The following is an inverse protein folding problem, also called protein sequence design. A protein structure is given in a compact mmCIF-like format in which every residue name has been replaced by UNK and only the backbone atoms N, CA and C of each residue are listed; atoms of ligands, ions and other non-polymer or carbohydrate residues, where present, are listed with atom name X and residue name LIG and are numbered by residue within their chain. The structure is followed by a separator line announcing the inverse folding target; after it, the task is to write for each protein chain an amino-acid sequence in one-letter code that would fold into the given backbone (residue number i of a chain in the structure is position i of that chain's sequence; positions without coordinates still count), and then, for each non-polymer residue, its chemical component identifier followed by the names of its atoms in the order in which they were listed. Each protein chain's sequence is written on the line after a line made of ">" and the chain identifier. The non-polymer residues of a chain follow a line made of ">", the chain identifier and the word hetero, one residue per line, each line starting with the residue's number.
data_IF_361374305469
#
_entry.id   IF_361374305469
#
_cell.length_a   1.000
_cell.length_b   1.000
_cell.length_c   1.000
_cell.angle_alpha   90.00
_cell.angle_beta   90.00
_cell.angle_gamma   90.00
#
_symmetry.space_group_name_H-M   'P 1'
#
loop_
_entity.id
_entity.type
_entity.pdbx_description
1 polymer ?
#
# COMPACT_ATOMS: atom_id res chain seq x y z
N UNK A 1 -18.98 -6.81 0.01
CA UNK A 1 -18.68 -6.30 -0.86
C UNK A 1 -18.03 -7.48 -1.79
N UNK A 2 -17.77 -8.15 -3.19
CA UNK A 2 -16.78 -8.76 -3.19
C UNK A 2 -15.12 -8.74 -2.98
N UNK A 3 -14.17 -9.35 -2.47
CA UNK A 3 -13.11 -9.47 -2.52
C UNK A 3 -12.92 -9.91 -3.30
N UNK A 4 -11.34 -9.15 -3.33
CA UNK A 4 -10.51 -9.50 -4.68
C UNK A 4 -10.16 -11.06 -4.22
N UNK A 5 -9.75 -11.29 -5.66
CA UNK A 5 -9.98 -13.12 -5.66
C UNK A 5 -8.59 -13.32 -6.47
N UNK A 6 -7.94 -14.09 -6.06
CA UNK A 6 -6.34 -14.49 -6.47
C UNK A 6 -6.40 -14.56 -7.82
N UNK A 7 -7.63 -14.96 -9.19
CA UNK A 7 -7.21 -14.21 -10.29
C UNK A 7 -6.73 -12.80 -10.27
N UNK A 8 -7.48 -12.22 -8.95
CA UNK A 8 -7.26 -10.42 -10.01
C UNK A 8 -5.94 -9.69 -9.61
N UNK A 9 -5.59 -10.94 -8.54
CA UNK A 9 -4.29 -10.49 -8.41
C UNK A 9 -2.80 -11.03 -9.01
N UNK A 10 -3.31 -12.22 -9.70
CA UNK A 10 -2.34 -12.80 -10.57
C UNK A 10 -1.22 -11.72 -11.23
N UNK A 11 -2.15 -10.70 -12.14
CA UNK A 11 -1.10 -9.78 -13.22
C UNK A 11 -0.71 -8.96 -12.15
N UNK A 12 -0.64 -8.61 -11.02
CA UNK A 12 0.03 -8.34 -9.91
C UNK A 12 1.27 -9.16 -9.61
N UNK A 13 1.34 -10.52 -9.38
CA UNK A 13 1.84 -11.42 -8.57
C UNK A 13 3.23 -11.29 -8.33
N UNK A 14 4.58 -10.21 -10.15
CA UNK A 14 5.73 -10.42 -9.63
C UNK A 14 5.63 -8.94 -9.02
N UNK A 15 5.12 -8.22 -9.00
CA UNK A 15 5.07 -6.55 -8.19
C UNK A 15 4.93 -6.82 -6.67
N UNK A 16 3.77 -7.98 -6.67
CA UNK A 16 3.74 -7.89 -5.05
C UNK A 16 4.60 -8.78 -4.80
N UNK A 17 5.48 -10.26 -5.38
CA UNK A 17 6.45 -10.70 -4.56
C UNK A 17 7.86 -10.16 -4.49
N UNK A 18 7.80 -8.70 -5.34
CA UNK A 18 8.98 -7.80 -5.50
C UNK A 18 9.03 -6.86 -4.39
N UNK A 19 7.80 -6.43 -3.69
CA UNK A 19 7.23 -5.60 -2.47
C UNK A 19 7.23 -6.62 -1.56
N UNK A 20 7.05 -8.32 -1.22
CA UNK A 20 7.67 -9.53 -0.28
C UNK A 20 9.09 -9.29 0.01
N UNK A 21 10.08 -9.09 -1.22
CA UNK A 21 10.87 -9.04 -1.00
C UNK A 21 11.89 -7.52 -1.51
N UNK A 22 12.21 -6.57 -0.93
CA UNK A 22 12.18 -5.18 -1.44
C UNK A 22 13.92 -5.88 -1.26
N UNK A 23 14.57 -5.00 -2.41
CA UNK A 23 16.46 -4.92 -2.72
C UNK A 23 16.53 -3.85 -0.85
N UNK A 24 17.68 -4.11 -0.59
CA UNK A 24 18.40 -3.85 0.90
C UNK A 24 17.99 -2.63 1.25
N UNK A 25 18.28 -1.72 0.13
CA UNK A 25 18.02 -0.06 0.33
C UNK A 25 16.37 0.54 0.29
N UNK A 26 15.42 -0.70 0.59
CA UNK A 26 13.97 -0.38 0.60
C UNK A 26 13.73 -0.54 1.81
N UNK A 27 13.75 -1.09 2.93
CA UNK A 27 14.00 -1.29 4.48
C UNK A 27 13.58 -0.27 5.21
N UNK A 28 12.76 0.14 5.53
CA UNK A 28 12.68 1.44 6.47
C UNK A 28 13.48 0.86 7.62
N UNK A 29 14.33 0.59 8.01
CA UNK A 29 15.00 0.30 9.24
C UNK A 29 14.63 -1.02 9.66
N UNK A 30 13.75 -1.99 9.20
CA UNK A 30 13.24 -3.28 9.20
C UNK A 30 14.38 -4.48 8.78
N UNK A 31 14.78 -5.41 9.33
CA UNK A 31 15.39 -6.34 8.93
C UNK A 31 15.28 -6.93 7.76
N UNK A 32 15.73 -7.69 6.88
CA UNK A 32 15.52 -8.35 5.69
C UNK A 32 14.64 -9.71 6.70
N UNK A 33 15.37 -10.41 7.49
CA UNK A 33 14.85 -11.65 8.51
C UNK A 33 13.77 -10.99 9.30
N UNK A 34 13.35 -10.03 9.41
CA UNK A 34 12.05 -9.82 10.46
C UNK A 34 10.82 -10.05 9.76
N UNK A 35 9.84 -10.73 10.48
CA UNK A 35 8.20 -10.62 10.18
C UNK A 35 7.51 -9.27 9.98
N UNK A 36 7.46 -9.39 8.98
CA UNK A 36 6.64 -8.40 8.08
C UNK A 36 5.16 -8.48 8.18
N UNK A 37 3.84 -7.54 8.08
CA UNK A 37 2.97 -7.42 8.59
C UNK A 37 2.09 -6.67 7.33
N UNK A 38 1.22 -7.24 6.13
CA UNK A 38 0.91 -6.19 4.83
C UNK A 38 -0.76 -6.12 4.71
N UNK A 39 -0.49 -5.20 4.08
CA UNK A 39 -1.99 -4.64 3.82
C UNK A 39 -2.16 -4.30 2.49
N UNK A 40 -3.03 -4.91 1.39
CA UNK A 40 -3.58 -4.34 0.34
C UNK A 40 -4.52 -3.35 0.58
N UNK A 41 -4.92 -2.09 -0.30
CA UNK A 41 -5.75 -1.02 -0.01
C UNK A 41 -6.09 -0.96 -1.88
N UNK A 42 -7.23 -1.83 -2.10
CA UNK A 42 -7.82 -1.87 -3.36
C UNK A 42 -8.30 -0.19 -3.80
N UNK A 43 -8.18 -0.10 -5.34
CA UNK A 43 -9.04 0.74 -5.97
C UNK A 43 -9.02 2.58 -4.93
N UNK A 44 -7.69 2.46 -4.73
CA UNK A 44 -7.28 4.04 -4.46
C UNK A 44 -7.26 4.98 -5.71
N UNK A 45 -7.81 5.73 -5.73
CA UNK A 45 -7.94 6.79 -6.64
C UNK A 45 -6.97 7.68 -6.51
N UNK A 46 -5.92 8.48 -7.38
CA UNK A 46 -4.90 8.96 -7.10
C UNK A 46 -6.02 10.35 -7.53
N UNK A 47 -5.63 11.59 -6.71
CA UNK A 47 -6.00 12.77 -6.74
C UNK A 47 -6.02 13.30 -7.82
N UNK A 48 -5.28 13.34 -9.21
CA UNK A 48 -5.42 13.37 -10.41
C UNK A 48 -4.76 12.22 -10.94
N UNK A 49 -5.48 11.71 -11.99
CA UNK A 49 -5.12 10.62 -13.05
C UNK A 49 -4.65 10.39 -14.32
N UNK A 50 -4.41 12.29 -14.71
CA UNK A 50 -3.06 12.75 -15.27
C UNK A 50 -2.21 12.54 -15.08
N UNK A 51 -1.58 12.93 -13.86
CA UNK A 51 -0.16 13.31 -13.09
C UNK A 51 0.34 11.59 -12.30
N UNK A 52 1.46 11.51 -12.65
CA UNK A 52 2.11 10.75 -11.75
C UNK A 52 1.86 10.08 -10.33
N UNK A 53 1.67 8.65 -10.71
CA UNK A 53 1.11 8.30 -9.48
C UNK A 53 1.92 9.04 -8.00
N UNK A 54 1.23 9.30 -7.23
CA UNK A 54 2.04 9.94 -5.74
C UNK A 54 2.87 9.03 -5.01
N UNK A 55 3.80 9.98 -4.76
CA UNK A 55 5.27 8.90 -4.02
C UNK A 55 4.86 8.36 -2.83
N UNK A 56 5.53 7.44 -2.30
CA UNK A 56 5.80 6.55 -1.44
C UNK A 56 5.61 7.89 -0.28
N UNK A 57 6.08 9.08 -0.09
CA UNK A 57 6.22 9.49 1.25
C UNK A 57 4.95 10.13 1.17
N UNK A 58 4.64 11.09 0.34
CA UNK A 58 2.82 11.26 -0.24
C UNK A 58 2.06 9.85 0.24
N UNK A 59 2.09 9.52 0.06
CA UNK A 59 1.42 8.02 0.25
C UNK A 59 1.02 7.86 2.26
N UNK A 60 2.75 7.80 2.80
CA UNK A 60 2.60 7.79 4.30
C UNK A 60 2.03 8.74 4.73
N UNK A 61 1.85 10.41 4.27
CA UNK A 61 1.44 11.43 5.03
C UNK A 61 0.31 11.40 4.95
N UNK A 62 -0.66 11.00 3.70
CA UNK A 62 -2.09 11.06 3.78
C UNK A 62 -2.71 9.73 4.66
N UNK A 63 -1.75 8.37 5.36
CA UNK A 63 -2.25 7.54 5.75
C UNK A 63 -2.52 8.02 7.73
N UNK A 64 -0.72 8.85 7.81
CA UNK A 64 -0.58 8.92 9.14
C UNK A 64 -1.96 10.35 8.83
N UNK A 65 -1.44 11.56 8.38
CA UNK A 65 -2.67 12.64 8.57
C UNK A 65 -4.52 11.74 9.25
N UNK A 66 -4.74 11.10 8.34
CA UNK A 66 -6.15 10.33 8.54
C UNK A 66 -6.15 10.02 9.90
N UNK A 67 -5.74 8.91 10.15
CA UNK A 67 -5.98 8.17 11.43
C UNK A 67 -5.06 8.85 12.65
N UNK A 68 -4.37 9.81 12.59
CA UNK A 68 -3.57 10.01 13.72
C UNK A 68 -2.99 9.33 14.55
N UNK A 69 -2.34 8.26 14.01
CA UNK A 69 -1.82 7.61 14.34
C UNK A 69 -0.34 6.96 13.63
N UNK A 70 0.67 6.53 14.67
CA UNK A 70 1.87 6.76 14.10
C UNK A 70 2.42 5.54 13.80
N UNK A 71 2.67 4.92 12.59
CA UNK A 71 2.53 3.68 12.10
C UNK A 71 4.35 3.21 12.41
N UNK A 72 4.95 2.06 12.51
CA UNK A 72 6.06 1.30 12.68
C UNK A 72 6.32 0.56 11.34
N UNK A 73 6.38 1.67 10.08
CA UNK A 73 6.69 1.25 8.72
C UNK A 73 7.71 0.30 8.58
N UNK A 74 7.30 -0.95 8.09
CA UNK A 74 8.30 -1.71 7.58
C UNK A 74 9.45 -1.54 6.49
N UNK A 75 8.29 -0.82 5.51
CA UNK A 75 8.40 -0.53 4.13
C UNK A 75 7.86 0.70 3.74
N UNK A 76 8.60 1.87 2.98
CA UNK A 76 7.46 2.55 2.70
C UNK A 76 5.90 1.70 1.39
N UNK A 77 4.81 3.04 1.57
CA UNK A 77 3.82 2.27 0.73
C UNK A 77 4.51 2.33 -0.48
N UNK A 78 3.60 1.27 -1.32
CA UNK A 78 3.98 1.33 -2.87
C UNK A 78 2.55 1.35 -3.29
N UNK A 79 2.72 1.61 -4.53
CA UNK A 79 1.47 1.24 -5.60
C UNK A 79 1.98 0.10 -6.34
N UNK A 80 1.14 -0.83 -6.08
CA UNK A 80 0.59 -2.20 -6.94
C UNK A 80 0.11 -2.01 -8.58
N UNK A 81 -0.47 -0.81 -8.40
CA UNK A 81 -0.75 -0.69 -9.89
C UNK A 81 0.06 -0.37 -10.92
N UNK A 82 0.50 -0.56 -12.03
CA UNK A 82 1.22 0.27 -13.19
C UNK A 82 0.80 1.45 -13.60
N UNK A 83 1.64 2.64 -13.42
CA UNK A 83 1.07 4.18 -13.87
C UNK A 83 0.28 4.35 -15.24
N UNK A 84 0.33 3.22 -16.49
CA UNK A 84 -0.41 3.34 -17.23
C UNK A 84 -1.87 2.56 -17.16
N UNK A 85 -1.77 1.96 -15.90
CA UNK A 85 -3.50 1.05 -15.60
C UNK A 85 -3.90 2.05 -15.06
N UNK A 86 -3.56 2.76 -13.97
CA UNK A 86 -4.70 3.67 -13.17
C UNK A 86 -4.88 4.70 -14.02
N UNK A 87 -4.17 5.51 -15.07
CA UNK A 87 -4.60 6.41 -16.15
C UNK A 87 -5.78 5.70 -16.92
N UNK A 88 -6.04 4.27 -17.19
CA UNK A 88 -6.92 3.81 -17.91
C UNK A 88 -8.09 3.37 -16.85
N UNK A 89 -8.16 2.82 -16.07
CA UNK A 89 -9.35 2.41 -14.89
C UNK A 89 -9.47 3.37 -13.82
N UNK A 90 -8.68 4.39 -13.72
CA UNK A 90 -9.04 5.47 -12.55
C UNK A 90 -8.58 5.19 -11.37
N UNK A 91 -8.18 3.75 -10.79
CA UNK A 91 -7.94 3.65 -9.54
C UNK A 91 -6.59 2.62 -9.84
N UNK A 92 -5.99 2.41 -8.59
CA UNK A 92 -5.04 1.33 -8.27
C UNK A 92 -4.98 1.24 -7.02
N UNK A 93 -4.01 0.01 -6.69
CA UNK A 93 -3.90 -0.44 -5.11
C UNK A 93 -2.62 -0.15 -4.70
N UNK A 94 -2.71 0.23 -3.30
CA UNK A 94 -1.36 0.26 -2.60
C UNK A 94 -0.78 -0.54 -1.59
N UNK A 95 0.20 -0.78 -1.39
CA UNK A 95 0.35 -1.91 -0.31
C UNK A 95 1.23 -1.51 0.62
N UNK A 96 0.71 -1.51 1.78
CA UNK A 96 1.24 -1.11 3.10
C UNK A 96 1.88 -1.74 3.78
N UNK A 97 2.82 -1.89 4.53
CA UNK A 97 4.27 -2.85 4.96
C UNK A 97 4.48 -2.24 6.79
N UNK A 98 4.36 -3.01 7.69
CA UNK A 98 4.45 -2.77 8.57
C UNK A 98 5.50 -3.64 9.38
N UNK A 99 5.92 -2.79 10.33
CA UNK A 99 6.90 -4.14 11.18
C UNK A 99 6.50 -4.49 12.77
N UNK A 100 5.18 -4.21 12.82
CA UNK A 100 4.36 -5.06 14.11
C UNK A 100 2.92 -5.52 13.59
N UNK A 101 2.19 -6.41 13.87
CA UNK A 101 1.16 -6.97 13.64
C UNK A 101 -0.38 -5.76 14.37
N UNK A 102 0.34 -5.11 15.62
CA UNK A 102 -0.78 -4.01 16.11
C UNK A 102 -1.24 -3.05 15.06
N UNK A 103 0.03 -2.55 14.05
CA UNK A 103 -0.22 -1.74 13.17
C UNK A 103 -1.15 -2.12 12.13
N UNK A 104 -0.97 -3.59 11.52
CA UNK A 104 -1.84 -4.18 10.49
C UNK A 104 -3.24 -4.42 11.06
N UNK A 105 -3.48 -4.57 12.31
CA UNK A 105 -4.69 -5.12 13.06
C UNK A 105 -5.21 -3.12 13.04
N UNK A 106 -4.68 -2.60 13.54
CA UNK A 106 -5.36 -1.00 13.49
C UNK A 106 -5.88 -0.22 11.98
N UNK A 107 -5.41 -1.03 11.35
CA UNK A 107 -6.03 -0.56 9.48
C UNK A 107 -7.34 -1.60 9.50
N UNK A 108 -6.99 -2.55 9.77
CA UNK A 108 -8.18 -3.43 9.45
C UNK A 108 -8.99 -3.30 10.22
N UNK A 109 -9.03 -2.73 11.86
CA UNK A 109 -10.33 -2.52 12.52
C UNK A 109 -10.76 -0.78 11.99
N UNK A 110 -9.92 -0.42 12.24
CA UNK A 110 -10.38 1.64 11.79
C UNK A 110 -10.72 2.19 10.53
N UNK A 111 -10.08 1.30 9.62
CA UNK A 111 -10.02 1.30 8.20
C UNK A 111 -9.54 2.44 8.15
N UNK A 112 -8.81 2.75 7.04
CA UNK A 112 -7.38 3.63 6.60
C UNK A 112 -7.86 4.66 5.09
N UNK A 113 -7.94 5.57 4.94
CA UNK A 113 -8.56 6.33 3.68
C UNK A 113 -7.62 6.60 3.11
N UNK A 114 -7.32 6.21 1.68
CA UNK A 114 -6.21 7.28 1.23
C UNK A 114 -7.21 7.93 -0.37
N UNK A 115 -6.54 8.77 -0.40
CA UNK A 115 -7.50 9.95 -1.28
C UNK A 115 -8.60 9.95 -1.05
N UNK A 116 -9.75 9.50 0.19
CA UNK A 116 -11.28 9.48 0.09
C UNK A 116 -11.78 7.90 -0.02
N UNK A 117 -11.10 7.62 -0.55
CA UNK A 117 -11.29 5.93 -0.51
C UNK A 117 -10.88 4.90 0.39
N UNK A 118 -12.39 4.48 1.38
CA UNK A 118 -11.82 3.69 2.96
C UNK A 118 -10.96 2.05 2.65
N UNK A 119 -10.47 2.15 3.34
CA UNK A 119 -10.12 -0.05 3.66
C UNK A 119 -11.29 -0.70 4.24
#
# INVERSE_FOLDING_TARGET
>A
MPGLTAVDLEPHSALIASAFLPQEAAFAGAARDSVWYKAVIPDAIPPDPSQPLPSSQVLQAEVEDYIQHRFSWAAPPIWLTPAGRVAEQGSGSVLLSFSCEEDLEYVLRNGVFLFGRAL
#
